data_IF_952941938703
#
_entry.id   IF_952941938703
#
_cell.length_a   1.000
_cell.length_b   1.000
_cell.length_c   1.000
_cell.angle_alpha   90.00
_cell.angle_beta   90.00
_cell.angle_gamma   90.00
#
_symmetry.space_group_name_H-M   'P 1'
#
loop_
_entity.id
_entity.type
_entity.pdbx_description
1 polymer ?
#
# COMPACT_ATOMS: atom_id res chain seq x y z
N UNK A 1 -21.10 6.99 -2.79
CA UNK A 1 -20.69 5.51 -1.13
C UNK A 1 -18.95 6.40 -1.56
N UNK A 2 -19.11 6.69 -0.06
CA UNK A 2 -17.38 6.98 -0.01
C UNK A 2 -16.45 5.47 -0.31
N UNK A 3 -14.96 5.53 -0.01
CA UNK A 3 -14.63 4.53 0.55
C UNK A 3 -14.09 4.67 1.85
N UNK A 4 -14.10 3.45 2.67
CA UNK A 4 -13.04 3.64 4.01
C UNK A 4 -11.98 3.38 4.03
N UNK A 5 -11.09 3.77 4.72
CA UNK A 5 -9.57 3.38 4.47
C UNK A 5 -9.68 2.99 6.28
N UNK A 6 -9.20 1.82 6.33
CA UNK A 6 -8.64 1.52 7.44
C UNK A 6 -7.30 1.03 7.76
N UNK A 7 -6.84 1.67 9.14
CA UNK A 7 -4.85 1.90 8.70
C UNK A 7 -4.68 0.68 10.19
N UNK A 8 -4.29 -0.65 9.80
CA UNK A 8 -4.05 -1.71 10.81
C UNK A 8 -2.78 -1.55 11.46
N UNK A 9 -1.87 -1.16 10.67
CA UNK A 9 -0.53 -1.20 11.57
C UNK A 9 0.48 -1.35 10.27
N UNK A 10 1.57 -0.07 10.53
CA UNK A 10 2.81 -0.26 9.66
C UNK A 10 2.37 0.59 8.02
N UNK A 11 2.44 -0.65 7.28
CA UNK A 11 1.78 -0.59 5.94
C UNK A 11 0.59 -1.25 5.53
N UNK A 12 0.22 -1.75 6.62
CA UNK A 12 -0.65 -2.33 6.39
C UNK A 12 -2.26 -1.72 6.21
N UNK A 13 -3.37 -1.73 5.48
CA UNK A 13 -4.40 -1.35 5.31
C UNK A 13 -5.46 -1.61 4.70
N UNK A 14 -7.04 -1.58 4.57
CA UNK A 14 -8.04 -1.82 4.04
C UNK A 14 -8.58 -0.92 3.42
N UNK A 15 -9.58 -1.42 2.06
CA UNK A 15 -10.05 -0.40 1.28
C UNK A 15 -11.28 -0.79 1.52
N UNK A 16 -12.71 -0.65 1.91
CA UNK A 16 -13.75 -1.02 2.21
C UNK A 16 -15.10 0.01 1.20
N UNK A 17 -15.43 -0.84 0.40
CA UNK A 17 -16.68 0.15 -1.02
C UNK A 17 -17.53 -0.87 -1.36
N UNK A 18 -19.11 -0.48 -1.81
CA UNK A 18 -19.67 -1.27 -2.36
C UNK A 18 -19.71 -2.87 -2.25
N UNK A 19 -19.93 -2.93 -0.60
CA UNK A 19 -19.38 -4.34 -0.30
C UNK A 19 -18.97 -5.26 -0.46
N UNK A 20 -17.22 -4.53 -1.36
CA UNK A 20 -16.62 -5.49 -1.64
C UNK A 20 -15.11 -4.30 -0.55
N UNK A 21 -14.32 -5.34 0.18
CA UNK A 21 -13.21 -5.09 0.57
C UNK A 21 -11.66 -5.61 0.37
N UNK A 22 -10.63 -5.08 0.20
CA UNK A 22 -9.23 -5.15 -0.33
C UNK A 22 -8.16 -4.77 1.25
N UNK A 23 -7.52 -5.38 1.15
CA UNK A 23 -6.04 -5.25 2.13
C UNK A 23 -4.91 -5.47 1.06
N UNK A 24 -4.21 -4.54 1.76
CA UNK A 24 -2.71 -4.08 1.57
C UNK A 24 -2.15 -4.29 2.19
N UNK A 25 -0.79 -5.26 1.87
CA UNK A 25 0.52 -5.65 2.90
C UNK A 25 0.10 -6.21 4.16
N UNK A 26 -0.42 -7.12 4.16
CA UNK A 26 -1.54 -7.70 5.84
C UNK A 26 0.00 -8.32 6.42
N UNK A 27 0.38 -7.16 6.76
CA UNK A 27 1.31 -7.45 8.10
C UNK A 27 0.37 -6.91 9.55
N UNK A 28 -0.16 -8.29 10.01
CA UNK A 28 -1.20 -7.90 11.66
C UNK A 28 -0.31 -8.33 12.93
N UNK A 29 0.81 -8.70 12.98
CA UNK A 29 1.67 -8.74 14.33
C UNK A 29 1.48 -7.08 14.99
N UNK A 30 1.60 -7.25 15.81
CA UNK A 30 1.39 -5.74 16.81
C UNK A 30 0.52 -4.99 16.42
N UNK A 31 -0.82 -5.03 16.20
CA UNK A 31 -1.72 -4.17 15.59
C UNK A 31 -2.46 -4.00 16.41
N UNK A 32 -2.85 -2.59 16.95
CA UNK A 32 -4.01 -2.32 18.64
C UNK A 32 -4.75 -2.73 18.81
N UNK A 33 -5.84 -3.56 17.55
CA UNK A 33 -7.01 -4.27 17.36
C UNK A 33 -6.73 -5.76 17.55
N UNK A 34 -5.64 -6.39 17.82
CA UNK A 34 -5.41 -7.38 18.05
C UNK A 34 -6.55 -8.19 17.08
N UNK A 35 -6.02 -7.32 15.97
CA UNK A 35 -6.75 -8.64 14.46
C UNK A 35 -5.84 -10.24 14.14
N UNK A 36 -6.09 -10.95 13.65
CA UNK A 36 -5.58 -12.04 13.53
C UNK A 36 -6.53 -12.40 11.80
N UNK A 37 -5.83 -13.05 11.21
CA UNK A 37 -6.12 -13.34 10.02
C UNK A 37 -7.43 -13.75 9.65
N UNK A 38 -8.03 -14.43 10.74
CA UNK A 38 -9.31 -14.70 11.38
C UNK A 38 -10.55 -13.30 11.09
N UNK A 39 -9.79 -12.59 11.48
CA UNK A 39 -11.26 -11.60 11.76
C UNK A 39 -11.23 -10.35 10.53
N UNK A 40 -10.08 -10.82 9.57
CA UNK A 40 -9.96 -10.26 8.10
C UNK A 40 -11.34 -11.17 7.32
N UNK A 41 -11.78 -9.82 6.41
CA UNK A 41 -12.97 -10.76 5.39
C UNK A 41 -12.62 -9.76 3.89
N UNK A 42 -12.11 -9.88 2.81
CA UNK A 42 -11.83 -9.35 2.18
C UNK A 42 -11.69 -10.01 0.92
N UNK A 43 -12.24 -9.47 -0.34
CA UNK A 43 -12.17 -10.41 -1.92
C UNK A 43 -10.68 -10.26 -2.30
N UNK A 44 -10.02 -9.56 -2.41
CA UNK A 44 -8.04 -9.11 -3.00
C UNK A 44 -7.83 -8.93 -1.95
N UNK A 45 -6.00 -9.25 -2.03
CA UNK A 45 -4.86 -8.79 -1.34
C UNK A 45 -4.29 -8.54 -2.34
N UNK A 46 -3.18 -7.29 -1.92
CA UNK A 46 -2.25 -6.90 -2.55
C UNK A 46 -1.62 -6.84 -1.68
N UNK A 47 0.27 -7.68 -2.26
CA UNK A 47 1.41 -7.50 -1.77
C UNK A 47 2.22 -7.01 -2.55
N UNK A 48 2.86 -6.03 -1.78
CA UNK A 48 3.92 -5.40 -3.13
C UNK A 48 5.19 -6.22 -3.03
N UNK A 49 5.59 -7.04 -1.75
CA UNK A 49 7.02 -7.86 -1.85
C UNK A 49 6.63 -8.07 -1.00
N UNK A 50 7.64 -9.13 -0.66
CA UNK A 50 8.07 -10.79 -0.02
C UNK A 50 8.73 -10.42 1.44
N UNK A 51 8.98 -9.14 1.82
CA UNK A 51 9.69 -9.36 3.04
C UNK A 51 8.35 -9.91 4.12
N UNK A 52 8.89 -10.09 5.51
CA UNK A 52 7.30 -10.54 5.97
C UNK A 52 6.48 -9.65 7.12
N UNK A 53 7.20 -8.17 6.73
CA UNK A 53 6.30 -7.23 7.40
C UNK A 53 5.21 -6.23 6.47
N UNK A 54 5.50 -7.06 5.42
CA UNK A 54 4.10 -6.81 4.14
C UNK A 54 3.71 -8.34 3.45
N UNK A 55 4.38 -9.21 3.21
CA UNK A 55 3.99 -10.83 2.99
C UNK A 55 3.01 -11.56 3.82
N UNK A 56 3.87 -10.86 5.46
CA UNK A 56 2.41 -11.44 6.55
C UNK A 56 1.73 -12.49 6.41
N UNK A 57 0.58 -12.22 6.49
CA UNK A 57 -0.63 -12.99 6.98
C UNK A 57 -1.35 -13.54 5.80
N UNK A 58 -1.10 -12.75 4.72
CA UNK A 58 -1.41 -12.97 3.39
C UNK A 58 -2.37 -14.28 2.55
N UNK A 59 -1.31 -15.22 2.79
CA UNK A 59 -1.76 -16.81 2.44
C UNK A 59 -3.01 -17.24 3.37
N UNK A 60 -2.71 -16.78 5.11
CA UNK A 60 -3.58 -17.66 5.99
C UNK A 60 -5.37 -16.95 5.44
N UNK A 61 -5.20 -15.50 5.24
CA UNK A 61 -6.66 -14.65 4.91
C UNK A 61 -7.32 -15.37 3.48
N UNK A 62 -5.96 -15.73 2.65
CA UNK A 62 -6.50 -15.74 1.24
C UNK A 62 -7.25 -16.89 1.59
N UNK A 63 -6.75 -17.99 2.36
CA UNK A 63 -7.60 -19.11 2.78
C UNK A 63 -8.59 -19.61 3.33
N UNK A 64 -8.86 -18.51 4.40
CA UNK A 64 -9.95 -17.92 5.18
C UNK A 64 -10.92 -17.56 4.68
N UNK A 65 -10.59 -16.29 3.34
CA UNK A 65 -11.88 -15.28 2.75
C UNK A 65 -11.78 -16.19 1.32
N UNK A 66 -11.38 -17.13 0.90
CA UNK A 66 -11.46 -17.31 -0.59
C UNK A 66 -11.10 -16.50 -1.58
N UNK A 67 -10.31 -15.38 -1.00
CA UNK A 67 -9.75 -14.15 -1.47
C UNK A 67 -8.36 -14.46 -2.22
N UNK A 68 -8.16 -13.48 -3.55
CA UNK A 68 -7.40 -13.39 -4.67
C UNK A 68 -6.20 -12.37 -4.35
N UNK A 69 -5.21 -13.31 -4.17
CA UNK A 69 -3.85 -12.45 -4.00
C UNK A 69 -3.24 -11.72 -5.44
N UNK A 70 -3.11 -10.49 -5.32
CA UNK A 70 -2.54 -9.78 -6.26
C UNK A 70 -1.59 -9.37 -6.26
N UNK A 71 0.23 -9.61 -7.24
CA UNK A 71 1.18 -9.20 -7.07
C UNK A 71 2.24 -9.66 -8.00
N UNK A 72 3.21 -9.73 -8.11
CA UNK A 72 4.35 -10.05 -9.04
C UNK A 72 4.26 -11.02 -8.73
N UNK A 73 4.49 -11.78 -9.95
CA UNK A 73 4.62 -13.15 -10.67
C UNK A 73 5.13 -14.16 -9.64
N UNK A 74 6.72 -13.59 -8.81
CA UNK A 74 7.29 -14.71 -8.01
C UNK A 74 6.47 -14.97 -6.98
N UNK A 75 5.39 -13.56 -6.28
CA UNK A 75 4.81 -13.82 -4.84
C UNK A 75 3.33 -14.64 -5.46
N UNK A 76 3.04 -14.40 -6.37
CA UNK A 76 1.65 -14.92 -7.13
C UNK A 76 2.17 -16.89 -6.99
N UNK A 77 3.37 -16.74 -7.33
CA UNK A 77 3.79 -18.37 -8.05
C UNK A 77 3.76 -18.89 -6.24
N UNK A 78 3.98 -18.85 -5.35
CA UNK A 78 4.41 -19.18 -3.95
C UNK A 78 3.03 -18.86 -3.33
N UNK A 79 2.08 -18.16 -3.69
CA UNK A 79 0.80 -18.11 -3.22
C UNK A 79 -0.06 -19.27 -3.87
N UNK A 80 0.11 -19.62 -5.26
CA UNK A 80 -0.04 -20.87 -5.76
C UNK A 80 0.33 -22.49 -5.27
N UNK A 81 1.36 -22.31 -5.14
CA UNK A 81 2.05 -23.23 -4.17
C UNK A 81 1.72 -23.64 -2.76
N UNK A 82 1.53 -22.67 -2.01
CA UNK A 82 0.44 -22.85 -0.66
C UNK A 82 -0.89 -22.88 -0.88
N UNK A 83 -1.18 -22.94 -2.31
CA UNK A 83 -3.03 -23.61 -2.25
C UNK A 83 -3.77 -22.45 -2.50
N UNK A 84 -3.52 -21.02 -2.76
CA UNK A 84 -4.28 -19.77 -2.71
C UNK A 84 -4.35 -19.14 -3.97
N UNK A 85 -5.76 -18.75 -4.38
CA UNK A 85 -5.88 -17.82 -5.21
C UNK A 85 -5.28 -16.82 -5.73
N UNK A 86 -4.57 -16.38 -7.04
CA UNK A 86 -3.57 -15.54 -7.65
C UNK A 86 -3.69 -15.31 -8.51
N UNK A 87 -3.68 -13.98 -9.27
CA UNK A 87 -3.89 -13.07 -10.00
C UNK A 87 -1.95 -12.34 -10.13
N UNK A 88 -1.35 -12.97 -11.10
CA UNK A 88 0.28 -12.25 -11.23
C UNK A 88 0.45 -11.02 -12.41
N UNK A 89 0.93 -10.38 -11.77
CA UNK A 89 1.03 -9.18 -12.50
C UNK A 89 2.53 -8.88 -12.79
N UNK A 90 3.17 -7.45 -13.55
CA UNK A 90 4.74 -7.40 -13.76
C UNK A 90 4.40 -5.98 -13.84
N UNK A 91 5.69 -5.39 -13.03
CA UNK A 91 5.93 -3.90 -13.25
C UNK A 91 5.16 -3.20 -14.82
N UNK A 92 4.57 -2.37 -14.30
CA UNK A 92 4.43 -1.32 -15.50
C UNK A 92 2.90 -2.29 -16.40
N UNK A 93 2.92 -3.17 -15.73
CA UNK A 93 1.17 -4.13 -16.21
C UNK A 93 0.02 -3.45 -15.94
N UNK A 94 -0.84 -3.37 -16.58
CA UNK A 94 -2.39 -2.99 -16.18
C UNK A 94 -3.07 -3.88 -16.12
N UNK A 95 -4.07 -4.28 -15.36
CA UNK A 95 -5.66 -5.24 -15.40
C UNK A 95 -6.57 -4.98 -15.09
N UNK A 96 -7.98 -4.88 -15.83
CA UNK A 96 -9.29 -4.28 -15.36
C UNK A 96 -9.48 -5.47 -14.15
N UNK A 97 -10.04 -5.44 -13.22
CA UNK A 97 -10.84 -6.08 -12.00
C UNK A 97 -12.04 -6.37 -11.97
N UNK A 98 -13.06 -6.91 -11.68
CA UNK A 98 -14.53 -6.40 -10.98
C UNK A 98 -14.96 -4.89 -10.61
N UNK A 99 -13.78 -4.52 -9.87
CA UNK A 99 -14.01 -3.35 -8.97
C UNK A 99 -13.02 -2.30 -9.39
N UNK A 100 -12.77 -2.76 -10.59
CA UNK A 100 -11.81 -1.22 -11.41
C UNK A 100 -9.91 -1.62 -11.47
N UNK A 101 -9.52 -1.00 -12.08
CA UNK A 101 -8.41 -1.01 -12.80
C UNK A 101 -7.11 -0.72 -11.79
N UNK A 102 -6.01 -1.68 -12.11
CA UNK A 102 -4.94 -1.69 -10.97
C UNK A 102 -3.71 -1.58 -12.13
N UNK A 103 -2.26 -1.06 -11.55
CA UNK A 103 -1.22 -1.06 -12.17
C UNK A 103 -0.55 -1.83 -10.84
N UNK A 104 0.91 -2.21 -11.91
CA UNK A 104 1.85 -2.45 -10.65
C UNK A 104 2.71 -0.87 -11.33
N UNK A 105 3.68 -0.40 -10.59
CA UNK A 105 4.66 0.30 -10.54
C UNK A 105 6.08 -0.51 -9.96
N UNK A 106 6.97 0.55 -10.76
CA UNK A 106 8.17 0.78 -10.18
C UNK A 106 8.30 0.64 -8.25
N UNK A 107 9.72 0.18 -7.56
CA UNK A 107 9.72 0.32 -6.35
C UNK A 107 10.82 -0.28 -6.18
N UNK A 108 11.95 0.82 -5.66
CA UNK A 108 13.24 0.62 -5.72
C UNK A 108 13.70 -0.45 -3.93
N UNK A 109 13.01 -1.09 -3.93
CA UNK A 109 13.50 -2.01 -2.46
C UNK A 109 13.87 -3.27 -3.07
N UNK A 110 14.42 -4.38 -1.68
CA UNK A 110 14.49 -5.47 -1.68
C UNK A 110 13.13 -6.13 -2.20
N UNK A 111 13.15 -7.46 -3.41
CA UNK A 111 11.58 -7.87 -3.44
C UNK A 111 11.24 -9.12 -2.22
N UNK A 112 12.44 -9.66 -1.22
CA UNK A 112 12.00 -10.69 -0.32
C UNK A 112 12.13 -11.80 -0.60
N UNK A 113 11.76 -11.95 -2.06
CA UNK A 113 11.69 -13.30 -2.73
C UNK A 113 12.98 -13.65 -4.00
N UNK A 114 13.61 -14.92 -3.86
CA UNK A 114 14.31 -14.67 -4.97
C UNK A 114 14.16 -14.68 -6.55
N UNK A 115 14.58 -13.99 -7.34
CA UNK A 115 14.27 -13.50 -8.80
C UNK A 115 13.01 -12.23 -8.72
N UNK A 116 12.61 -12.15 -7.39
CA UNK A 116 11.60 -11.25 -7.45
C UNK A 116 11.41 -9.85 -7.59
N UNK A 117 10.53 -8.70 -7.75
CA UNK A 117 10.80 -7.38 -7.69
C UNK A 117 9.47 -6.73 -6.46
N UNK A 118 10.38 -5.89 -5.64
CA UNK A 118 8.92 -4.59 -4.68
C UNK A 118 8.56 -4.32 -6.27
N UNK A 119 7.35 -3.98 -5.94
CA UNK A 119 6.48 -2.74 -6.47
C UNK A 119 5.66 -1.88 -5.62
N UNK A 120 5.22 -0.98 -6.25
CA UNK A 120 3.75 -0.11 -5.90
C UNK A 120 2.49 -0.44 -6.57
N UNK A 121 1.76 0.39 -6.29
CA UNK A 121 0.10 -0.26 -6.58
C UNK A 121 -0.83 1.24 -7.27
N UNK A 122 -1.13 1.26 -8.20
CA UNK A 122 -2.05 2.42 -8.82
C UNK A 122 -3.28 1.51 -8.39
N UNK A 123 -4.41 1.80 -8.00
CA UNK A 123 -5.66 1.46 -7.99
C UNK A 123 -6.82 2.27 -8.04
N UNK A 124 -8.01 1.75 -9.19
CA UNK A 124 -9.31 2.44 -9.13
C UNK A 124 -9.75 1.56 -8.59
N UNK A 125 -10.61 2.41 -7.18
CA UNK A 125 -10.86 1.46 -6.33
C UNK A 125 -12.51 1.61 -6.42
N UNK A 126 -13.46 0.95 -7.20
CA UNK A 126 -15.08 1.50 -7.38
C UNK A 126 -14.82 2.89 -7.90
N UNK A 127 -14.04 3.63 -8.68
CA UNK A 127 -13.97 5.46 -8.84
C UNK A 127 -13.02 6.07 -7.37
N UNK A 128 -12.62 5.20 -6.36
CA UNK A 128 -11.96 5.76 -5.35
C UNK A 128 -10.56 5.25 -6.21
N UNK A 129 -9.34 6.95 -6.58
CA UNK A 129 -8.16 6.53 -7.03
C UNK A 129 -7.05 6.90 -6.35
N UNK A 130 -6.31 5.34 -5.61
CA UNK A 130 -5.00 5.44 -5.27
C UNK A 130 -3.72 5.05 -5.58
N UNK A 131 -2.77 5.43 -5.08
CA UNK A 131 -1.63 5.02 -5.10
C UNK A 131 -0.84 4.78 -3.75
N UNK A 132 -0.57 3.62 -3.70
CA UNK A 132 0.25 2.65 -2.67
C UNK A 132 1.83 2.57 -3.13
N UNK A 133 3.02 3.12 -2.76
CA UNK A 133 4.14 3.28 -3.12
C UNK A 133 4.76 1.58 -2.50
N UNK A 134 3.86 1.03 -1.30
CA UNK A 134 4.83 -0.34 -1.19
C UNK A 134 6.20 0.36 -0.48
N UNK A 135 7.10 -0.17 -0.28
CA UNK A 135 8.78 0.02 0.25
C UNK A 135 9.44 0.62 -0.69
N UNK A 136 9.66 1.85 -1.19
CA UNK A 136 10.99 2.10 -2.08
C UNK A 136 11.52 3.20 -1.72
N UNK A 137 12.93 3.45 -1.94
CA UNK A 137 13.70 4.82 -2.44
C UNK A 137 13.09 5.63 -3.28
N UNK A 138 13.73 6.99 -2.68
CA UNK A 138 12.99 8.07 -3.68
C UNK A 138 13.65 8.18 -5.10
N UNK A 139 12.72 8.41 -6.34
CA UNK A 139 12.99 7.55 -7.67
C UNK A 139 11.82 8.55 -8.73
N UNK A 140 13.13 9.33 -9.31
CA UNK A 140 12.62 10.62 -10.59
C UNK A 140 11.25 10.47 -11.06
N UNK A 141 11.11 9.07 -11.76
CA UNK A 141 10.32 8.41 -12.57
C UNK A 141 8.86 8.35 -11.51
N UNK A 142 8.42 8.64 -10.57
CA UNK A 142 7.35 8.93 -9.87
C UNK A 142 6.33 10.27 -10.37
N UNK A 143 7.23 11.06 -11.15
CA UNK A 143 6.44 11.95 -11.99
C UNK A 143 6.28 11.69 -13.18
N UNK A 144 5.75 10.28 -13.33
CA UNK A 144 5.34 9.69 -14.45
C UNK A 144 3.82 9.04 -14.08
N UNK A 145 3.74 9.21 -12.91
CA UNK A 145 2.83 7.92 -12.55
C UNK A 145 1.12 8.95 -13.09
N UNK A 146 1.46 10.02 -12.15
CA UNK A 146 0.09 11.09 -12.54
C UNK A 146 -0.58 11.36 -13.93
N UNK A 147 0.81 11.45 -14.66
CA UNK A 147 0.51 11.15 -16.49
C UNK A 147 -0.12 10.20 -16.99
N UNK A 148 0.34 9.06 -16.13
CA UNK A 148 -0.17 7.59 -16.22
C UNK A 148 -1.52 7.05 -16.50
N UNK A 149 -2.13 7.66 -14.56
CA UNK A 149 -3.08 7.17 -14.03
C UNK A 149 -3.18 8.33 -13.02
N UNK A 150 -4.41 8.80 -13.31
CA UNK A 150 -4.81 9.98 -12.16
C UNK A 150 -5.01 8.86 -10.69
N UNK A 151 -4.54 9.53 -10.15
CA UNK A 151 -4.98 9.41 -8.65
C UNK A 151 -4.80 10.47 -7.34
N UNK A 152 -6.00 10.25 -6.63
CA UNK A 152 -6.14 11.52 -5.04
C UNK A 152 -5.77 11.21 -4.08
N UNK A 153 -5.00 10.18 -3.94
CA UNK A 153 -4.46 9.60 -2.72
C UNK A 153 -2.99 9.08 -3.18
N UNK A 154 -2.00 9.28 -2.12
CA UNK A 154 -1.13 8.78 -1.93
C UNK A 154 -0.55 8.22 -1.01
N UNK A 155 -0.68 6.90 -0.81
CA UNK A 155 0.18 6.21 0.54
C UNK A 155 1.49 5.85 0.22
N UNK A 156 2.39 6.41 1.69
CA UNK A 156 3.78 6.68 1.37
C UNK A 156 4.60 6.18 2.33
N UNK A 157 5.83 5.31 2.24
CA UNK A 157 6.69 5.09 3.40
C UNK A 157 7.27 6.46 3.61
N UNK A 158 7.43 6.78 5.08
CA UNK A 158 8.01 7.67 5.55
C UNK A 158 9.61 7.24 6.85
N UNK A 159 9.27 6.14 7.06
CA UNK A 159 10.27 5.68 8.23
C UNK A 159 11.58 5.66 7.86
N UNK A 160 12.25 6.01 6.90
CA UNK A 160 13.88 6.15 6.75
C UNK A 160 14.75 4.51 6.82
N UNK A 161 15.54 4.66 7.01
CA UNK A 161 16.62 3.36 7.49
C UNK A 161 16.22 2.79 6.05
N UNK A 162 14.65 2.04 5.98
CA UNK A 162 14.66 1.05 4.82
C UNK A 162 14.44 0.90 3.54
N UNK A 163 13.02 2.65 3.66
CA UNK A 163 12.66 3.16 2.82
C UNK A 163 12.64 4.76 3.00
N UNK A 164 11.81 5.73 1.67
CA UNK A 164 12.16 7.16 2.23
C UNK A 164 12.55 7.79 3.66
N UNK A 165 12.81 9.01 3.87
CA UNK A 165 12.68 9.42 5.00
C UNK A 165 11.58 10.51 4.63
N UNK A 166 11.17 11.48 5.52
CA UNK A 166 10.26 12.28 5.57
C UNK A 166 10.85 13.53 4.30
N UNK A 167 12.28 13.72 4.52
CA UNK A 167 12.54 14.62 3.56
C UNK A 167 12.36 14.04 1.55
N UNK A 168 12.62 12.79 1.79
CA UNK A 168 13.02 12.04 0.55
C UNK A 168 11.52 11.31 0.20
N UNK A 169 10.70 11.83 1.15
CA UNK A 169 8.93 11.57 1.14
C UNK A 169 7.82 12.85 0.54
N UNK A 170 8.50 14.06 1.30
CA UNK A 170 7.83 15.26 0.87
C UNK A 170 8.59 15.84 -0.86
N UNK A 171 9.85 15.11 -1.41
CA UNK A 171 9.96 15.00 -2.72
C UNK A 171 8.71 14.61 -3.30
N UNK A 172 9.30 13.07 -2.92
CA UNK A 172 8.34 11.87 -3.78
C UNK A 172 6.56 12.97 -3.74
N UNK A 173 6.23 13.50 -2.79
CA UNK A 173 4.98 14.34 -2.62
C UNK A 173 4.84 15.51 -3.68
N UNK A 174 6.11 16.19 -4.04
CA UNK A 174 5.95 16.94 -5.30
C UNK A 174 6.23 16.66 -6.63
N UNK A 175 6.74 15.27 -7.08
CA UNK A 175 6.90 14.61 -8.37
C UNK A 175 5.04 14.10 -8.12
N UNK A 176 4.14 13.56 -7.47
CA UNK A 176 3.28 12.78 -7.09
C UNK A 176 2.50 13.48 -7.72
N UNK A 177 2.51 14.77 -6.92
CA UNK A 177 1.16 15.84 -7.16
C UNK A 177 -0.44 15.40 -6.44
N UNK A 178 -0.15 14.46 -5.80
CA UNK A 178 -1.33 13.32 -5.22
C UNK A 178 -2.24 14.75 -4.51
N UNK A 179 -3.51 14.97 -3.98
CA UNK A 179 -4.41 15.38 -3.24
C UNK A 179 -4.11 15.54 -2.07
N UNK A 180 -4.06 13.92 -1.52
CA UNK A 180 -4.12 13.28 -0.35
C UNK A 180 -2.61 12.63 -0.06
N UNK A 181 -2.15 12.80 0.87
CA UNK A 181 -0.91 11.51 1.45
C UNK A 181 -1.02 11.39 2.66
N UNK A 182 -1.30 9.71 3.11
CA UNK A 182 -1.27 8.97 3.68
C UNK A 182 -0.14 8.65 3.97
N UNK A 183 0.30 9.37 5.12
CA UNK A 183 1.89 8.23 5.92
C UNK A 183 1.70 7.24 6.34
N UNK A 184 2.92 6.11 6.16
CA UNK A 184 2.54 5.00 6.34
C UNK A 184 4.07 4.68 7.04
N UNK A 185 4.33 3.02 7.69
CA UNK A 185 5.87 2.34 7.55
C UNK A 185 6.51 3.38 8.80
N UNK A 186 6.36 3.75 9.60
CA UNK A 186 7.05 4.80 10.30
C UNK A 186 6.38 4.47 11.69
N UNK A 187 7.02 4.11 12.74
CA UNK A 187 6.76 4.45 14.11
C UNK A 187 6.54 2.80 14.51
N UNK A 188 6.67 2.12 13.81
CA UNK A 188 6.21 0.52 14.29
C UNK A 188 8.13 -0.04 15.25
N UNK A 189 9.21 0.27 14.60
CA UNK A 189 9.79 0.08 14.85
C UNK A 189 10.97 1.03 15.09
N UNK A 190 11.96 1.25 16.56
CA UNK A 190 12.86 2.14 16.57
C UNK A 190 13.57 2.96 15.71
N UNK A 191 14.63 1.91 14.66
CA UNK A 191 14.86 2.78 13.84
C UNK A 191 14.15 3.15 12.62
N UNK A 192 12.47 3.15 12.37
CA UNK A 192 11.65 4.56 11.86
C UNK A 192 10.95 4.84 12.40
N UNK A 193 11.76 5.40 13.84
CA UNK A 193 10.85 6.72 14.32
C UNK A 193 10.62 7.85 13.76
N UNK A 194 9.54 8.79 13.22
CA UNK A 194 9.73 9.97 12.65
C UNK A 194 8.81 10.77 13.54
N UNK A 195 8.73 11.78 13.49
CA UNK A 195 8.10 12.92 13.49
C UNK A 195 6.45 13.02 12.30
N UNK A 196 5.89 12.57 12.91
CA UNK A 196 4.76 12.58 11.36
C UNK A 196 4.35 13.67 11.28
N UNK A 197 3.92 14.70 12.48
CA UNK A 197 3.91 16.29 12.70
C UNK A 197 4.35 17.20 11.48
N UNK A 198 5.60 17.28 12.01
CA UNK A 198 7.14 17.57 10.92
C UNK A 198 6.44 17.72 9.71
N UNK A 199 6.29 16.20 9.30
CA UNK A 199 6.45 15.46 7.74
C UNK A 199 5.00 16.26 7.10
N UNK A 200 4.28 16.28 8.08
CA UNK A 200 2.70 17.12 7.47
C UNK A 200 2.81 18.38 7.11
N UNK A 201 3.05 19.25 8.49
CA UNK A 201 3.53 20.33 8.31
C UNK A 201 4.78 21.11 7.38
N UNK A 202 5.87 20.25 6.67
CA UNK A 202 6.80 20.49 5.77
C UNK A 202 5.71 20.23 4.37
N UNK A 203 5.18 19.16 3.79
CA UNK A 203 4.27 18.91 3.33
C UNK A 203 3.14 19.89 2.30
N UNK A 204 2.62 20.07 3.53
CA UNK A 204 1.85 20.87 3.53
C UNK A 204 2.13 22.64 3.15
N UNK A 205 3.18 23.08 3.47
CA UNK A 205 3.73 24.47 2.97
C UNK A 205 4.26 24.85 1.64
N UNK A 206 4.81 23.17 1.44
CA UNK A 206 5.83 23.24 0.20
C UNK A 206 4.86 22.95 -0.86
N UNK A 207 3.62 22.08 -0.76
CA UNK A 207 2.81 21.65 -1.86
C UNK A 207 1.44 21.82 -1.94
N UNK A 208 0.35 21.67 -2.52
CA UNK A 208 -0.89 21.73 -2.53
C UNK A 208 -1.24 20.83 -1.71
N UNK A 209 -0.84 19.40 -1.74
CA UNK A 209 -1.20 18.68 -1.12
C UNK A 209 -1.53 18.78 0.55
N UNK A 210 -2.32 17.40 0.92
CA UNK A 210 -2.67 17.32 2.48
C UNK A 210 -2.60 16.31 2.75
N UNK A 211 -2.06 16.07 4.11
CA UNK A 211 -1.31 14.99 4.56
C UNK A 211 -2.40 14.67 6.26
N UNK A 212 -3.26 13.50 5.57
CA UNK A 212 -4.12 12.78 6.29
C UNK A 212 -3.25 11.73 7.50
N UNK A 213 -3.31 11.91 8.93
CA UNK A 213 -2.41 11.39 9.95
C UNK A 213 -3.49 10.21 10.17
N UNK A 214 -3.52 8.91 10.24
CA UNK A 214 -4.29 8.19 10.21
C UNK A 214 -3.23 7.33 11.22
N UNK A 215 -4.37 6.63 12.42
CA UNK A 215 -3.57 6.32 13.63
C UNK A 215 -3.95 4.77 13.34
N UNK A 216 -2.92 3.71 13.67
CA UNK A 216 -3.02 2.65 13.23
C UNK A 216 -4.39 1.77 14.69
N UNK A 217 -5.12 1.48 13.76
CA UNK A 217 -7.12 0.82 14.28
C UNK A 217 -7.47 1.78 14.16
N UNK A 218 -7.41 3.01 13.58
CA UNK A 218 -8.06 4.28 13.00
C UNK A 218 -8.56 3.78 11.32
N UNK A 219 -10.30 4.20 11.39
CA UNK A 219 -10.96 4.43 9.63
C UNK A 219 -10.96 6.12 9.69
N UNK A 220 -11.04 6.16 8.22
CA UNK A 220 -11.23 7.34 7.84
C UNK A 220 -12.34 7.46 6.39
N UNK A 221 -13.01 8.07 6.15
CA UNK A 221 -13.74 8.00 4.71
C UNK A 221 -12.77 8.81 3.76
N UNK A 222 -12.62 8.31 2.67
CA UNK A 222 -12.03 8.35 1.21
C UNK A 222 -13.19 8.40 -0.22
N UNK A 223 -12.95 9.57 -0.41
CA UNK A 223 -13.83 9.64 -1.59
C UNK A 223 -12.79 9.43 -3.46
#
# INVERSE_FOLDING_TARGET
MTAKFHFINHACFMLEKNNSAIIFDPYLDDNPEGLTAKDIKVDYIFVSHGHFDHLGSAFEIAKNCDATIISTAEICGLAQDAGCKAHAMHLGGTFKFPFGKVRLTLAFHGSGVPGGHACGIVIDFYGTKLYFAGDTALFSDMQLLPKLDAFEYAVLPIGGNFTMDPNDALIACKLLQAKYVIPVHYNTWPPITQDVEAFKAAVEDETDSKVLIVKPGNTIDID
#
